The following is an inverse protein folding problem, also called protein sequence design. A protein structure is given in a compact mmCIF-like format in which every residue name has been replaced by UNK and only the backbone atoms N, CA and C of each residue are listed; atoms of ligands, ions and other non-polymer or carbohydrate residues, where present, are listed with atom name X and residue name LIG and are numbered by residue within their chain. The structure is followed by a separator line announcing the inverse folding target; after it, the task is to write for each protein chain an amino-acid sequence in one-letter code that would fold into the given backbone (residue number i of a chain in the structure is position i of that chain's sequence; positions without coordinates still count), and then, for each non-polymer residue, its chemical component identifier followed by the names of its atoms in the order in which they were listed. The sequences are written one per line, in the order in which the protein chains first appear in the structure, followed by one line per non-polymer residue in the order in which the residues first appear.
data_IF_685273223301
#
_entry.id   IF_685273223301
#
_cell.length_a   1.000
_cell.length_b   1.000
_cell.length_c   1.000
_cell.angle_alpha   90.00
_cell.angle_beta   90.00
_cell.angle_gamma   90.00
#
_symmetry.space_group_name_H-M   'P 1'
#
loop_
_entity.id
_entity.type
_entity.pdbx_description
1 polymer ?
#
# COMPACT_ATOMS: atom_id res chain seq x y z
N UNK A 1 -27.88 -23.26 -67.33
CA UNK A 1 -26.65 -23.71 -66.49
C UNK A 1 -26.16 -22.65 -65.99
N UNK A 2 -26.82 -22.19 -64.39
CA UNK A 2 -26.43 -21.27 -63.42
C UNK A 2 -25.31 -21.47 -62.67
N UNK A 3 -24.20 -20.82 -62.55
CA UNK A 3 -22.76 -21.07 -61.63
C UNK A 3 -23.07 -20.67 -60.62
N UNK A 4 -23.05 -21.37 -59.46
CA UNK A 4 -23.37 -20.96 -58.25
C UNK A 4 -21.45 -20.82 -57.58
N UNK A 5 -21.31 -19.91 -57.06
CA UNK A 5 -20.61 -19.14 -56.68
C UNK A 5 -20.20 -19.54 -54.78
N UNK A 6 -18.94 -20.20 -54.82
CA UNK A 6 -19.44 -20.66 -53.22
C UNK A 6 -18.14 -19.87 -52.79
N UNK A 7 -18.82 -18.85 -51.92
CA UNK A 7 -18.05 -18.38 -51.17
C UNK A 7 -17.39 -18.50 -49.74
N UNK A 8 -16.20 -19.06 -49.56
CA UNK A 8 -15.28 -19.66 -48.75
C UNK A 8 -14.93 -18.67 -47.53
N UNK A 9 -15.55 -18.41 -46.74
CA UNK A 9 -15.29 -17.52 -45.21
C UNK A 9 -13.84 -18.21 -45.03
N UNK A 10 -12.54 -17.48 -45.20
CA UNK A 10 -11.53 -17.31 -44.20
C UNK A 10 -12.18 -17.45 -42.96
N UNK A 11 -11.66 -18.07 -41.74
CA UNK A 11 -11.80 -17.65 -40.27
C UNK A 11 -10.69 -17.11 -40.31
N UNK A 12 -9.90 -16.17 -40.42
CA UNK A 12 -8.71 -15.75 -39.86
C UNK A 12 -8.50 -15.63 -38.06
N UNK A 13 -7.61 -16.62 -37.41
CA UNK A 13 -7.72 -17.00 -36.02
C UNK A 13 -7.32 -14.68 -35.41
N UNK A 14 -8.52 -14.45 -34.86
CA UNK A 14 -8.08 -13.28 -34.33
C UNK A 14 -7.21 -13.45 -33.41
N UNK A 15 -5.44 -12.64 -33.69
CA UNK A 15 -4.60 -12.41 -32.85
C UNK A 15 -5.05 -12.09 -31.78
N UNK A 16 -4.89 -12.41 -30.58
CA UNK A 16 -5.18 -11.24 -29.44
C UNK A 16 -4.77 -9.79 -29.37
N UNK A 17 -5.98 -9.00 -29.88
CA UNK A 17 -5.30 -7.10 -29.58
C UNK A 17 -4.44 -7.13 -28.56
N UNK A 18 -3.60 -6.64 -28.45
CA UNK A 18 -2.64 -6.50 -26.93
C UNK A 18 -3.50 -5.02 -26.78
N UNK A 19 -4.40 -5.49 -25.41
CA UNK A 19 -5.18 -4.21 -25.05
C UNK A 19 -4.58 -3.48 -23.78
N UNK A 20 -2.99 -2.87 -24.06
CA UNK A 20 -2.54 -2.63 -23.13
C UNK A 20 -2.44 -1.26 -23.57
N UNK A 21 -3.03 -0.11 -22.32
CA UNK A 21 -3.73 1.08 -21.90
C UNK A 21 -1.76 1.44 -21.56
N UNK A 22 -2.10 2.57 -21.87
CA UNK A 22 -0.97 3.98 -21.48
C UNK A 22 -1.25 4.49 -20.14
N UNK A 23 -0.28 4.05 -19.07
CA UNK A 23 -0.29 4.60 -17.50
C UNK A 23 0.20 5.97 -17.84
N UNK A 24 0.74 6.53 -18.65
CA UNK A 24 1.75 7.34 -18.17
C UNK A 24 0.49 8.88 -17.96
N UNK A 25 1.30 9.35 -16.50
CA UNK A 25 0.35 10.66 -16.09
C UNK A 25 0.49 10.85 -14.75
N UNK A 26 -0.01 11.94 -14.18
CA UNK A 26 -0.05 12.25 -12.00
C UNK A 26 -1.43 12.08 -11.98
N UNK A 27 -1.50 11.17 -11.02
CA UNK A 27 -3.02 10.49 -10.85
C UNK A 27 -3.29 11.01 -9.56
N UNK A 28 -4.18 11.52 -9.46
CA UNK A 28 -3.87 12.41 -8.01
C UNK A 28 -4.92 11.50 -6.93
N UNK A 29 -4.45 11.11 -5.59
CA UNK A 29 -5.64 9.92 -5.06
C UNK A 29 -7.05 11.41 -4.63
N UNK A 30 -7.86 10.48 -4.25
CA UNK A 30 -9.33 10.89 -4.47
C UNK A 30 -9.48 10.52 -3.26
N UNK A 31 -8.32 10.12 -1.85
CA UNK A 31 -8.74 9.91 -1.12
C UNK A 31 -10.25 9.42 -0.06
N UNK A 32 -10.49 7.85 -0.16
CA UNK A 32 -11.46 7.11 -0.32
C UNK A 32 -11.23 5.96 0.71
N UNK A 33 -10.30 5.54 1.06
CA UNK A 33 -10.16 4.97 2.29
C UNK A 33 -10.03 5.69 3.88
N UNK A 34 -10.57 4.73 4.78
CA UNK A 34 -10.41 5.06 6.39
C UNK A 34 -8.76 5.58 6.99
N UNK A 35 -7.67 5.18 6.25
CA UNK A 35 -6.59 4.76 6.32
C UNK A 35 -5.84 6.01 6.20
N UNK A 36 -6.52 7.34 5.38
CA UNK A 36 -6.51 9.02 5.64
C UNK A 36 -6.32 9.66 6.89
N UNK A 37 -7.55 8.80 7.35
CA UNK A 37 -8.48 9.68 8.82
C UNK A 37 -7.93 8.73 10.35
N UNK A 38 -7.50 7.72 10.49
CA UNK A 38 -6.28 7.02 11.54
C UNK A 38 -6.01 7.49 11.99
N UNK A 39 -6.35 8.43 13.15
CA UNK A 39 -5.30 8.92 13.98
C UNK A 39 -4.88 8.40 15.52
N UNK A 40 -5.69 7.43 15.70
CA UNK A 40 -5.71 6.87 17.45
C UNK A 40 -4.31 5.76 16.96
N UNK A 41 -3.59 5.59 18.05
CA UNK A 41 -2.06 5.21 17.89
C UNK A 41 -2.51 3.42 17.79
N UNK A 42 -3.66 2.98 18.61
CA UNK A 42 -3.56 1.71 18.58
C UNK A 42 -5.19 1.39 17.37
N UNK A 43 -5.21 1.08 16.52
CA UNK A 43 -6.26 0.98 15.33
C UNK A 43 -6.07 -0.10 13.97
N UNK A 44 -6.06 -1.38 14.62
CA UNK A 44 -5.61 -2.48 13.30
C UNK A 44 -6.90 -3.04 12.72
N UNK A 45 -8.34 -1.61 12.88
CA UNK A 45 -9.02 -2.32 12.25
C UNK A 45 -8.99 -2.83 10.66
N UNK A 46 -9.67 -3.54 10.05
CA UNK A 46 -9.67 -4.43 8.56
C UNK A 46 -8.38 -5.13 8.48
N UNK A 47 -7.73 -4.79 8.96
CA UNK A 47 -6.62 -5.34 8.72
C UNK A 47 -6.25 -7.06 9.27
N UNK A 48 -5.71 -8.09 8.26
CA UNK A 48 -5.79 -9.24 9.09
C UNK A 48 -4.59 -9.82 9.72
N UNK A 49 -4.21 -9.21 10.86
CA UNK A 49 -2.96 -9.32 11.41
C UNK A 49 -3.08 -10.65 12.41
N UNK A 50 -2.21 -11.44 12.21
CA UNK A 50 -1.74 -12.30 13.13
C UNK A 50 -1.36 -12.31 14.73
N UNK A 51 -1.15 -12.66 15.35
CA UNK A 51 -0.57 -12.82 16.69
C UNK A 51 0.91 -12.00 16.79
N UNK A 52 1.79 -12.51 15.54
CA UNK A 52 2.88 -11.78 16.16
C UNK A 52 2.84 -10.14 14.83
N UNK A 53 1.97 -10.18 14.07
CA UNK A 53 1.81 -9.01 13.45
C UNK A 53 1.49 -8.18 14.32
N UNK A 54 0.20 -8.67 15.38
CA UNK A 54 -0.58 -7.77 16.67
C UNK A 54 0.56 -7.29 17.64
N UNK A 55 1.45 -8.30 17.91
CA UNK A 55 2.80 -8.21 19.11
C UNK A 55 3.46 -6.76 18.19
N UNK A 56 4.20 -6.69 17.37
CA UNK A 56 5.43 -5.97 16.24
C UNK A 56 4.01 -4.35 16.42
N UNK A 57 3.10 -4.79 15.78
CA UNK A 57 2.41 -3.15 16.06
C UNK A 57 1.58 -2.45 17.66
N UNK A 58 1.80 -3.08 18.50
CA UNK A 58 1.46 -3.07 19.88
C UNK A 58 2.91 -2.53 20.41
N UNK A 59 4.03 -3.20 19.91
CA UNK A 59 4.86 -2.71 20.42
C UNK A 59 5.86 -1.49 20.52
N UNK A 60 5.14 -0.77 19.09
CA UNK A 60 5.45 0.62 18.43
C UNK A 60 5.31 1.61 19.37
N UNK A 61 6.23 2.09 19.76
CA UNK A 61 5.67 3.92 20.24
C UNK A 61 6.30 5.29 18.84
N UNK A 62 5.46 5.43 18.55
CA UNK A 62 5.15 6.74 17.99
C UNK A 62 6.86 7.70 17.61
N UNK A 63 7.14 7.77 18.94
CA UNK A 63 8.46 8.54 19.42
C UNK A 63 9.45 7.87 18.73
N UNK A 64 9.14 6.51 18.14
CA UNK A 64 10.45 6.18 17.49
C UNK A 64 10.63 7.13 16.02
N UNK A 65 9.65 7.98 15.47
CA UNK A 65 9.61 9.06 13.94
C UNK A 65 10.79 9.84 14.29
N UNK A 66 10.94 10.32 16.18
CA UNK A 66 11.82 11.03 16.23
C UNK A 66 13.04 10.74 16.76
N UNK A 67 13.40 9.07 16.42
CA UNK A 67 14.75 9.14 16.69
C UNK A 67 15.15 9.33 15.18
N UNK A 68 16.37 10.40 15.53
CA UNK A 68 17.68 10.67 14.36
C UNK A 68 17.78 9.55 13.05
N UNK A 69 18.02 7.82 13.94
CA UNK A 69 18.52 7.19 13.07
C UNK A 69 17.06 6.31 12.12
N UNK A 70 15.82 6.97 12.41
CA UNK A 70 14.65 6.68 11.87
C UNK A 70 13.84 7.45 10.91
N UNK A 71 14.39 8.53 11.24
CA UNK A 71 13.30 9.69 10.44
C UNK A 71 13.82 9.78 8.91
N UNK A 72 14.60 9.36 8.65
CA UNK A 72 14.69 9.37 6.87
C UNK A 72 14.46 7.96 6.33
N UNK A 73 13.94 7.05 7.18
CA UNK A 73 13.61 5.38 6.77
C UNK A 73 12.24 6.12 5.56
N UNK A 74 12.58 5.02 4.70
CA UNK A 74 11.59 5.00 3.39
C UNK A 74 10.17 4.28 3.98
N UNK A 75 9.30 4.25 3.53
CA UNK A 75 8.11 3.45 4.12
C UNK A 75 8.00 2.40 2.24
N UNK A 76 7.43 1.35 2.77
CA UNK A 76 7.13 0.17 1.70
C UNK A 76 6.75 0.24 0.87
N UNK A 77 6.87 -0.49 -0.08
CA UNK A 77 6.19 -0.23 -1.44
C UNK A 77 4.51 -0.60 -1.13
N UNK A 78 4.03 -0.95 -0.52
CA UNK A 78 2.76 -0.71 -0.30
C UNK A 78 2.01 0.59 0.23
N UNK A 79 3.21 1.59 0.80
CA UNK A 79 2.64 3.25 0.66
C UNK A 79 2.41 3.81 -0.52
N UNK A 80 2.69 3.42 -1.69
CA UNK A 80 1.96 3.83 -2.97
C UNK A 80 0.76 3.89 -3.09
N UNK A 81 0.03 3.18 -2.37
CA UNK A 81 -1.83 3.23 -2.13
C UNK A 81 -1.48 3.43 -0.96
N UNK A 82 -1.35 3.28 0.48
CA UNK A 82 -1.82 3.37 1.84
C UNK A 82 -1.79 5.32 1.92
N UNK A 83 -0.58 5.31 1.38
CA UNK A 83 0.23 7.05 1.51
C UNK A 83 -1.07 8.00 0.61
N UNK A 84 -0.56 9.66 1.35
CA UNK A 84 -1.19 10.75 0.86
C UNK A 84 -1.28 11.24 -0.76
N UNK A 85 -0.01 10.57 -0.96
CA UNK A 85 0.34 11.15 -2.32
C UNK A 85 0.09 10.71 -3.90
N UNK A 86 0.53 11.28 -4.50
CA UNK A 86 -0.18 10.99 -5.96
C UNK A 86 0.69 9.77 -6.83
N UNK A 87 0.20 9.26 -7.42
CA UNK A 87 0.82 7.95 -8.70
C UNK A 87 1.50 8.92 -9.71
N UNK A 88 2.97 9.19 -9.65
CA UNK A 88 3.61 9.94 -10.84
C UNK A 88 4.07 8.62 -11.90
N UNK A 89 3.12 8.17 -12.91
CA UNK A 89 3.55 7.49 -14.08
C UNK A 89 4.34 7.57 -14.98
N UNK A 90 5.66 6.84 -15.55
CA UNK A 90 5.63 7.06 -16.79
C UNK A 90 6.80 5.86 -17.16
N UNK A 91 6.59 5.83 -19.18
CA UNK A 91 7.40 4.83 -19.50
C UNK A 91 8.44 4.82 -19.38
N UNK A 92 8.85 3.83 -18.84
CA UNK A 92 10.97 3.69 -19.63
C UNK A 92 10.91 2.95 -20.94
N UNK A 93 11.72 3.37 -21.62
CA UNK A 93 11.84 2.79 -22.96
C UNK A 93 13.32 1.86 -23.24
N UNK A 94 13.99 1.09 -24.33
CA UNK A 94 15.08 1.14 -24.06
C UNK A 94 15.62 1.26 -24.86
N UNK A 95 16.42 2.19 -25.20
CA UNK A 95 17.64 3.10 -25.88
C UNK A 95 17.67 2.67 -27.37
N UNK A 96 17.46 1.24 -27.35
CA UNK A 96 17.60 1.06 -29.19
C UNK A 96 16.51 0.70 -29.82
N UNK A 97 15.77 0.01 -29.42
CA UNK A 97 14.55 -0.59 -29.77
C UNK A 97 12.90 0.16 -29.57
N UNK A 98 13.30 1.37 -28.41
CA UNK A 98 12.11 1.92 -28.46
C UNK A 98 11.16 1.28 -28.02
N UNK A 99 11.12 0.32 -27.59
CA UNK A 99 10.32 -0.69 -26.91
C UNK A 99 10.01 -0.56 -25.40
N UNK A 100 8.32 -0.55 -24.66
CA UNK A 100 8.70 -0.59 -23.52
C UNK A 100 9.58 -1.73 -22.20
N UNK A 101 10.25 -1.12 -21.90
CA UNK A 101 11.11 -1.67 -21.15
C UNK A 101 10.95 -1.86 -19.24
N UNK A 102 10.35 -1.13 -19.04
CA UNK A 102 9.43 -0.92 -17.35
C UNK A 102 8.91 0.18 -17.35
N UNK A 103 7.45 -0.05 -16.67
CA UNK A 103 6.98 1.61 -16.09
C UNK A 103 7.26 2.04 -14.90
N UNK A 104 7.65 3.26 -14.92
CA UNK A 104 8.45 3.75 -13.66
C UNK A 104 7.22 4.93 -12.88
N UNK A 105 6.66 3.96 -11.60
CA UNK A 105 5.99 5.22 -10.58
C UNK A 105 7.19 5.62 -9.69
N UNK A 106 7.35 7.31 -9.79
CA UNK A 106 8.20 7.73 -9.22
C UNK A 106 7.89 7.91 -8.04
N UNK A 107 9.29 7.96 -7.13
CA UNK A 107 9.58 8.19 -5.49
C UNK A 107 8.92 9.37 -4.96
N UNK A 108 8.16 8.96 -3.69
CA UNK A 108 8.86 10.71 -2.56
C UNK A 108 9.36 10.57 -1.08
N UNK A 109 9.68 11.73 -0.58
CA UNK A 109 10.62 11.92 -0.25
C UNK A 109 10.53 11.02 1.24
N UNK A 110 9.57 10.07 1.52
CA UNK A 110 9.27 9.20 2.32
C UNK A 110 9.05 7.49 1.68
N UNK A 111 9.10 7.84 -0.09
CA UNK A 111 9.26 6.40 -0.49
C UNK A 111 10.39 6.73 -1.72
N UNK A 112 10.97 5.12 -2.03
CA UNK A 112 11.51 4.89 -3.19
C UNK A 112 10.79 4.69 -4.31
N UNK A 113 11.27 4.94 -5.55
CA UNK A 113 10.64 5.05 -6.68
C UNK A 113 10.17 3.59 -7.18
N UNK A 114 9.28 3.17 -8.19
CA UNK A 114 9.21 1.82 -8.32
C UNK A 114 9.40 1.88 -10.09
N UNK A 115 10.22 0.79 -9.90
CA UNK A 115 10.41 -0.05 -11.44
C UNK A 115 9.67 -0.93 -11.73
N UNK A 116 8.52 -1.14 -12.44
CA UNK A 116 7.95 -2.61 -12.60
C UNK A 116 8.25 -2.90 -14.39
N UNK A 117 9.48 -3.98 -14.08
CA UNK A 117 9.90 -4.29 -14.90
C UNK A 117 8.81 -5.15 -16.08
N UNK A 118 9.07 -5.02 -17.15
CA UNK A 118 7.90 -5.50 -17.71
C UNK A 118 8.87 -6.52 -19.42
N UNK A 119 9.87 -7.07 -19.32
CA UNK A 119 10.63 -7.63 -20.17
C UNK A 119 10.78 -9.47 -19.81
N UNK A 120 9.65 -10.03 -18.16
CA UNK A 120 9.46 -11.01 -17.53
C UNK A 120 11.09 -11.24 -16.84
N UNK A 121 11.73 -11.05 -16.52
CA UNK A 121 13.32 -11.05 -15.89
C UNK A 121 13.16 -11.57 -14.86
N UNK A 122 13.61 -12.60 -14.01
CA UNK A 122 13.48 -13.55 -12.95
C UNK A 122 13.24 -12.57 -11.69
N UNK A 123 13.14 -12.37 -10.58
CA UNK A 123 12.77 -12.16 -9.27
C UNK A 123 14.50 -12.61 -8.43
N UNK A 124 14.93 -11.33 -7.87
CA UNK A 124 16.17 -11.64 -7.15
C UNK A 124 15.96 -13.05 -6.24
N UNK A 125 17.64 -14.08 -6.36
CA UNK A 125 17.24 -14.67 -4.88
C UNK A 125 17.02 -14.27 -3.68
N UNK A 126 16.28 -15.53 -2.90
CA UNK A 126 15.47 -14.64 -1.67
C UNK A 126 16.79 -14.38 -0.43
N UNK A 127 17.95 -14.31 -1.15
CA UNK A 127 19.35 -14.09 -0.15
C UNK A 127 20.13 -12.70 -0.73
N UNK A 128 19.35 -11.76 -1.78
CA UNK A 128 19.70 -10.72 -2.32
C UNK A 128 19.38 -9.87 -1.26
N UNK A 129 19.93 -8.69 -1.22
CA UNK A 129 19.86 -7.90 -0.54
C UNK A 129 18.19 -7.03 -0.96
N UNK A 130 17.47 -6.26 -0.08
CA UNK A 130 16.43 -5.93 -0.04
C UNK A 130 16.44 -4.50 0.18
N UNK A 131 16.34 -3.59 -1.08
CA UNK A 131 16.19 -2.42 -1.30
C UNK A 131 14.49 -1.69 -0.77
N UNK A 132 14.90 -0.44 -0.36
CA UNK A 132 13.43 0.16 -0.05
C UNK A 132 12.53 0.31 -0.97
N UNK A 133 12.52 0.23 -2.42
CA UNK A 133 11.52 0.32 -3.33
C UNK A 133 11.52 -1.16 -3.64
N UNK A 134 12.04 -2.01 -3.32
CA UNK A 134 11.96 -3.60 -3.55
C UNK A 134 12.39 -4.19 -5.10
N UNK A 135 11.96 -5.02 -5.48
CA UNK A 135 12.25 -5.69 -6.83
C UNK A 135 11.18 -5.60 -7.60
N UNK A 136 10.53 -5.28 -8.60
CA UNK A 136 9.13 -5.51 -8.92
C UNK A 136 9.13 -5.79 -10.69
N UNK A 137 7.92 -6.70 -10.95
CA UNK A 137 7.69 -7.41 -12.00
C UNK A 137 6.59 -6.72 -12.85
N UNK A 138 6.06 -7.04 -13.94
CA UNK A 138 4.67 -6.70 -14.53
C UNK A 138 3.99 -7.64 -15.52
N UNK A 139 3.65 -8.28 -15.87
CA UNK A 139 2.69 -8.15 -16.48
C UNK A 139 1.08 -7.92 -16.82
N UNK A 140 1.43 -8.24 -18.16
CA UNK A 140 -0.85 -7.47 -18.67
C UNK A 140 -1.54 -8.85 -18.65
N UNK A 141 -2.61 -8.37 -18.26
CA UNK A 141 -3.95 -9.14 -18.20
C UNK A 141 -4.90 -8.85 -19.02
N UNK A 142 -5.16 -8.52 -19.96
CA UNK A 142 -5.94 -7.62 -21.05
C UNK A 142 -5.35 -6.23 -21.06
N UNK A 143 -6.20 -5.25 -20.37
CA UNK A 143 -6.10 -3.78 -20.24
C UNK A 143 -5.84 -3.71 -18.90
N UNK A 144 -5.58 -4.47 -18.04
CA UNK A 144 -5.35 -4.44 -16.50
C UNK A 144 -3.55 -4.96 -16.45
N UNK A 145 -2.74 -4.12 -15.99
CA UNK A 145 -1.51 -3.81 -15.68
C UNK A 145 -1.09 -4.60 -14.11
N UNK A 146 -0.91 -5.92 -13.98
CA UNK A 146 -0.33 -6.52 -12.25
C UNK A 146 0.76 -6.71 -12.50
N UNK A 147 1.36 -5.78 -11.24
CA UNK A 147 2.73 -5.66 -10.74
C UNK A 147 3.08 -6.56 -9.67
N UNK A 148 4.02 -7.20 -9.28
CA UNK A 148 4.41 -8.11 -8.06
C UNK A 148 5.81 -7.52 -7.61
N UNK A 149 5.60 -6.98 -6.47
CA UNK A 149 6.72 -6.65 -6.04
C UNK A 149 6.95 -7.52 -4.31
N UNK A 150 8.59 -7.77 -4.79
CA UNK A 150 9.12 -8.55 -3.93
C UNK A 150 10.38 -7.67 -3.43
N UNK A 151 11.43 -8.43 -2.43
CA UNK A 151 12.69 -8.54 -1.83
C UNK A 151 12.66 -6.69 -1.19
N UNK A 152 11.59 -6.14 -0.61
CA UNK A 152 11.42 -4.40 -0.11
C UNK A 152 11.75 -5.31 1.57
N UNK A 153 12.18 -4.32 2.16
CA UNK A 153 12.09 -3.80 3.58
C UNK A 153 11.10 -4.05 4.15
N UNK A 154 11.07 -4.35 5.78
CA UNK A 154 9.72 -4.35 6.27
C UNK A 154 9.70 -2.82 7.00
N UNK A 155 8.16 -2.52 6.88
CA UNK A 155 7.91 -1.47 6.94
C UNK A 155 6.45 -1.02 7.45
N UNK A 156 5.77 0.04 7.44
CA UNK A 156 4.28 0.30 8.04
C UNK A 156 3.56 0.49 6.48
N UNK A 157 2.36 -0.07 6.70
CA UNK A 157 1.13 -0.25 5.77
C UNK A 157 -0.22 0.34 6.75
N UNK A 158 -0.47 0.56 7.41
CA UNK A 158 -0.89 1.40 8.07
C UNK A 158 -0.51 2.89 9.18
N UNK A 159 -0.04 3.97 9.00
CA UNK A 159 0.38 4.62 9.29
C UNK A 159 0.85 4.44 11.15
N UNK A 160 1.59 3.65 10.86
CA UNK A 160 2.95 3.51 12.09
C UNK A 160 1.99 2.00 12.91
N UNK A 161 0.51 2.20 12.60
CA UNK A 161 -0.24 0.94 13.60
C UNK A 161 0.07 -0.63 12.84
N UNK A 162 -0.26 -1.13 11.40
CA UNK A 162 0.12 -2.44 11.04
C UNK A 162 1.53 -2.68 10.03
N UNK A 163 2.13 -3.37 10.41
CA UNK A 163 3.36 -3.27 9.49
C UNK A 163 3.23 -5.28 9.08
N UNK A 164 4.73 -4.71 7.71
CA UNK A 164 5.06 -5.85 6.84
C UNK A 164 5.85 -6.04 6.61
N UNK A 165 6.61 -7.32 6.89
CA UNK A 165 8.05 -7.50 6.97
C UNK A 165 8.72 -7.94 5.60
N UNK A 166 10.01 -8.28 5.80
CA UNK A 166 10.81 -8.26 4.49
C UNK A 166 10.39 -9.65 3.56
N UNK A 167 9.94 -10.37 4.08
CA UNK A 167 9.34 -11.64 3.59
C UNK A 167 7.68 -11.53 2.49
N UNK A 168 7.35 -10.17 2.81
CA UNK A 168 6.58 -9.69 2.30
C UNK A 168 6.10 -9.99 0.60
N UNK A 169 5.10 -10.22 0.05
CA UNK A 169 5.01 -10.38 -1.40
C UNK A 169 3.71 -9.25 -1.45
N UNK A 170 3.94 -8.02 -2.78
CA UNK A 170 2.81 -6.88 -2.93
C UNK A 170 2.52 -7.03 -4.20
N UNK A 171 1.58 -7.48 -4.98
CA UNK A 171 0.93 -7.24 -6.04
C UNK A 171 0.07 -6.20 -5.81
N UNK A 172 -0.19 -4.97 -7.12
CA UNK A 172 -0.65 -3.90 -7.81
C UNK A 172 -1.58 -4.37 -9.03
N UNK A 173 -2.74 -4.13 -8.87
CA UNK A 173 -3.64 -4.12 -10.45
C UNK A 173 -4.15 -2.59 -10.73
N UNK A 174 -3.59 -2.48 -11.78
CA UNK A 174 -3.95 -1.13 -12.44
C UNK A 174 -4.80 -1.53 -13.56
N UNK A 175 -6.04 -0.61 -13.42
CA UNK A 175 -6.99 -0.88 -13.79
C UNK A 175 -7.45 0.79 -14.28
N UNK A 176 -7.51 1.04 -15.77
CA UNK A 176 -7.44 2.42 -16.29
C UNK A 176 -8.38 2.59 -16.95
N UNK A 177 -9.58 3.27 -16.14
CA UNK A 177 -10.73 3.80 -17.20
C UNK A 177 -10.99 5.36 -17.46
N UNK A 178 -10.53 6.13 -18.89
CA UNK A 178 -10.23 7.30 -19.05
C UNK A 178 -9.38 7.98 -18.20
N UNK A 179 -10.19 9.14 -17.37
CA UNK A 179 -9.31 9.89 -16.29
C UNK A 179 -8.96 9.39 -15.52
N UNK A 180 -9.81 8.04 -14.56
CA UNK A 180 -9.77 7.44 -13.66
C UNK A 180 -8.75 6.13 -13.74
N UNK A 181 -8.21 5.77 -12.52
CA UNK A 181 -7.15 4.77 -12.12
C UNK A 181 -7.46 4.03 -11.01
N UNK A 182 -8.16 3.22 -11.12
CA UNK A 182 -8.13 2.09 -9.78
C UNK A 182 -6.83 1.26 -9.37
N UNK A 183 -6.46 1.18 -8.15
CA UNK A 183 -5.25 0.49 -8.06
C UNK A 183 -6.13 -0.21 -7.19
N UNK A 184 -5.69 -1.89 -7.27
CA UNK A 184 -6.00 -2.87 -6.15
C UNK A 184 -4.65 -3.03 -5.64
N UNK A 185 -4.22 -3.09 -4.23
CA UNK A 185 -3.18 -3.35 -3.53
C UNK A 185 -3.67 -4.77 -2.76
N UNK A 186 -2.81 -5.37 -3.24
CA UNK A 186 -2.65 -7.35 -2.20
C UNK A 186 -1.23 -7.68 -1.92
N UNK A 187 -1.22 -7.36 -0.40
CA UNK A 187 -0.25 -7.52 0.44
C UNK A 187 -0.51 -8.87 0.96
N UNK A 188 0.67 -9.85 0.68
CA UNK A 188 0.38 -11.09 1.03
C UNK A 188 2.16 -11.05 2.19
N UNK A 189 1.90 -11.45 3.46
CA UNK A 189 3.00 -11.36 4.50
C UNK A 189 2.68 -12.90 5.68
N UNK A 190 3.65 -13.67 5.03
CA UNK A 190 3.76 -15.42 5.97
C UNK A 190 4.11 -14.89 7.29
N UNK A 191 4.48 -13.60 7.87
CA UNK A 191 5.32 -13.22 9.22
C UNK A 191 4.20 -12.33 10.34
N UNK A 192 3.47 -11.66 9.59
CA UNK A 192 2.32 -10.51 10.70
C UNK A 192 0.93 -10.78 10.15
N UNK A 193 0.26 -11.51 9.01
CA UNK A 193 -0.97 -11.64 8.47
C UNK A 193 -1.60 -12.75 8.37
N UNK A 194 -2.73 -13.09 8.79
CA UNK A 194 -3.41 -14.23 8.69
C UNK A 194 -3.88 -14.67 7.41
N UNK A 195 -4.06 -13.56 6.80
CA UNK A 195 -4.60 -13.82 5.35
C UNK A 195 -4.25 -12.48 4.57
N UNK A 196 -4.42 -12.23 3.22
CA UNK A 196 -3.93 -11.48 2.06
C UNK A 196 -4.41 -10.29 2.77
N UNK A 197 -3.83 -8.84 2.83
CA UNK A 197 -4.44 -7.74 3.34
C UNK A 197 -4.93 -6.71 1.98
N UNK A 198 -5.82 -6.19 1.71
CA UNK A 198 -6.08 -5.84 0.24
C UNK A 198 -7.04 -4.73 0.43
N UNK A 199 -6.26 -3.57 -0.27
CA UNK A 199 -6.91 -2.40 -0.66
C UNK A 199 -7.21 -2.06 -1.96
N UNK A 200 -8.03 -1.08 -1.99
CA UNK A 200 -8.37 -0.08 -3.30
C UNK A 200 -8.38 0.68 -3.45
N UNK A 201 -7.99 1.56 -4.23
CA UNK A 201 -7.78 3.26 -4.21
C UNK A 201 -8.11 3.50 -5.17
N UNK A 202 -8.24 4.73 -5.59
CA UNK A 202 -9.09 5.73 -6.95
C UNK A 202 -7.93 6.67 -7.13
N UNK A 203 -7.39 7.08 -7.79
CA UNK A 203 -6.67 8.15 -8.51
C UNK A 203 -7.55 8.59 -9.79
N UNK A 204 -7.53 9.93 -10.16
CA UNK A 204 -7.88 10.96 -11.37
C UNK A 204 -6.57 11.29 -11.64
N UNK A 205 -6.60 11.53 -12.74
CA UNK A 205 -6.01 12.01 -14.01
C UNK A 205 -6.04 13.69 -13.63
N UNK A 206 -4.26 13.95 -13.25
CA UNK A 206 -4.19 15.86 -13.15
C UNK A 206 -3.11 16.10 -14.11
N UNK A 207 -3.94 17.21 -14.23
CA UNK A 207 -2.63 18.42 -14.57
C UNK A 207 -2.27 18.94 -13.76
N UNK A 208 -2.50 19.37 -12.60
CA UNK A 208 -1.49 19.76 -11.77
C UNK A 208 -0.34 19.69 -11.35
N UNK A 209 0.60 20.26 -11.80
CA UNK A 209 2.00 19.15 -11.24
C UNK A 209 2.20 19.54 -9.98
N UNK A 210 1.96 17.91 -9.06
CA UNK A 210 2.05 17.87 -7.78
C UNK A 210 3.82 18.88 -7.34
N UNK A 211 3.53 19.91 -7.19
CA UNK A 211 4.80 20.86 -6.95
C UNK A 211 5.49 20.56 -5.51
N UNK A 212 5.03 19.54 -4.67
CA UNK A 212 6.12 19.13 -3.23
C UNK A 212 7.07 19.16 -3.81
N UNK A 213 7.86 20.11 -3.38
CA UNK A 213 9.64 19.82 -3.52
C UNK A 213 10.07 18.23 -3.08
N UNK A 214 10.62 17.53 -3.62
CA UNK A 214 11.05 16.56 -3.15
C UNK A 214 12.58 17.03 -2.22
N UNK A 215 12.51 17.59 -1.36
CA UNK A 215 13.83 17.95 -0.43
C UNK A 215 13.76 16.02 -0.01
N UNK A 216 15.29 16.58 -0.02
CA UNK A 216 16.47 15.44 0.33
C UNK A 216 15.82 15.65 2.48
N UNK A 217 15.85 13.95 2.43
CA UNK A 217 15.72 14.03 3.84
C UNK A 217 16.68 14.59 4.64
N UNK A 218 16.37 14.85 5.90
CA UNK A 218 17.77 15.72 6.49
C UNK A 218 17.13 15.37 7.78
N UNK A 219 17.76 14.60 9.10
CA UNK A 219 17.44 14.23 10.64
C UNK A 219 17.46 15.30 11.03
N UNK A 220 16.45 15.74 12.21
CA UNK A 220 16.34 16.71 12.80
C UNK A 220 16.17 16.28 14.18
N UNK A 221 16.71 16.84 15.87
CA UNK A 221 16.44 16.67 16.87
C UNK A 221 15.12 17.29 17.49
N UNK A 222 14.07 15.83 17.13
CA UNK A 222 12.55 16.49 17.49
C UNK A 222 12.36 16.30 19.12
N UNK A 223 13.16 15.44 19.50
CA UNK A 223 12.92 14.95 21.48
C UNK A 223 13.77 15.30 21.62
N UNK A 224 14.06 15.90 23.23
CA UNK A 224 15.46 16.02 23.77
C UNK A 224 15.45 14.66 24.71
N UNK A 225 14.65 13.62 24.81
CA UNK A 225 15.24 12.40 25.65
C UNK A 225 15.95 11.55 24.33
N UNK A 226 15.01 11.56 23.43
CA UNK A 226 16.10 10.63 22.49
C UNK A 226 17.65 11.30 21.84
N UNK A 227 17.79 12.41 22.10
CA UNK A 227 19.25 12.90 21.87
C UNK A 227 19.80 12.96 23.01
N UNK A 228 19.55 13.03 24.32
CA UNK A 228 20.17 12.94 25.35
C UNK A 228 20.87 11.32 25.88
N UNK A 229 20.00 10.95 25.40
CA UNK A 229 20.00 8.95 25.82
C UNK A 229 19.97 8.39 24.02
N UNK A 230 20.82 8.26 23.37
CA UNK A 230 20.44 7.86 21.77
C UNK A 230 20.20 6.05 22.37
N UNK A 231 20.64 5.29 22.95
CA UNK A 231 20.65 3.93 23.57
C UNK A 231 18.90 3.47 23.93
N UNK A 232 18.12 4.81 23.69
CA UNK A 232 17.06 4.80 23.93
C UNK A 232 16.20 4.05 22.32
N UNK A 233 15.57 2.73 22.39
CA UNK A 233 14.94 2.70 21.91
C UNK A 233 13.52 2.67 22.12
N UNK A 234 12.64 3.36 21.49
CA UNK A 234 11.01 3.99 21.90
C UNK A 234 10.14 2.40 21.40
N UNK A 235 10.16 2.13 22.88
CA UNK A 235 8.89 0.95 22.28
C UNK A 235 7.87 0.61 23.59
N UNK A 236 6.76 0.04 23.45
CA UNK A 236 6.30 -0.98 24.79
C UNK A 236 6.52 -2.02 24.76
N UNK A 237 6.16 -1.92 26.31
CA UNK A 237 6.29 -3.76 26.75
C UNK A 237 4.96 -4.84 26.05
N UNK A 238 5.09 -5.60 26.48
CA UNK A 238 3.43 -6.57 25.90
C UNK A 238 2.72 -6.22 26.94
N UNK A 239 1.36 -5.99 26.01
CA UNK A 239 0.59 -5.15 27.73
C UNK A 239 0.38 -3.94 28.30
N UNK A 240 1.47 -3.40 28.06
CA UNK A 240 1.70 -2.03 28.40
C UNK A 240 1.38 -0.96 27.56
N UNK A 241 1.01 -0.89 26.44
CA UNK A 241 0.63 -0.22 25.72
C UNK A 241 -0.14 1.34 26.04
N UNK A 242 -0.08 2.30 25.99
CA UNK A 242 -0.68 3.29 26.90
C UNK A 242 -2.53 3.56 26.54
N UNK A 243 -2.55 3.77 25.02
CA UNK A 243 -3.66 4.12 24.14
C UNK A 243 -4.35 2.32 24.45
N UNK A 244 -4.46 1.36 24.42
CA UNK A 244 -4.88 0.02 24.12
C UNK A 244 -6.42 0.64 24.13
N UNK A 245 -6.99 1.28 25.04
CA UNK A 245 -8.68 0.84 25.06
C UNK A 245 -9.22 2.54 24.26
N UNK A 246 -8.67 3.53 23.86
CA UNK A 246 -8.72 4.81 23.34
C UNK A 246 -9.64 4.74 22.20
N UNK A 247 -9.28 3.94 20.99
CA UNK A 247 -10.46 3.93 20.04
C UNK A 247 -12.12 2.96 20.83
N UNK A 248 -11.73 2.05 21.77
CA UNK A 248 -12.56 1.62 22.64
C UNK A 248 -13.70 2.75 23.43
N UNK A 249 -13.24 3.16 23.64
CA UNK A 249 -13.22 4.07 24.99
C UNK A 249 -14.23 5.48 24.09
N UNK A 250 -13.52 5.87 22.96
CA UNK A 250 -13.96 7.11 22.40
C UNK A 250 -14.92 6.72 21.38
N UNK A 251 -14.97 5.48 20.43
CA UNK A 251 -16.02 4.87 19.57
C UNK A 251 -16.99 4.05 20.25
N UNK A 252 -17.02 3.43 21.17
CA UNK A 252 -17.56 2.37 21.87
C UNK A 252 -16.92 1.18 20.95
N UNK A 253 -16.04 0.87 19.89
CA UNK A 253 -16.12 -0.11 19.29
C UNK A 253 -14.96 -1.19 19.98
N UNK A 254 -15.71 -2.37 20.62
CA UNK A 254 -14.94 -3.52 20.80
C UNK A 254 -13.78 -3.80 20.84
N UNK A 255 -12.58 -3.78 21.88
CA UNK A 255 -11.22 -4.12 21.50
C UNK A 255 -11.02 -5.26 20.79
N UNK A 256 -11.53 -6.29 20.43
CA UNK A 256 -11.85 -7.53 20.00
C UNK A 256 -11.51 -6.83 17.96
N UNK A 257 -12.25 -5.98 18.18
CA UNK A 257 -12.39 -5.01 16.53
C UNK A 257 -10.80 -4.19 16.73
N UNK A 258 -10.83 -3.16 17.67
CA UNK A 258 -9.92 -2.74 16.86
C UNK A 258 -8.34 -3.19 17.20
N UNK A 259 -8.23 -4.49 17.63
CA UNK A 259 -6.50 -5.25 17.86
C UNK A 259 -6.69 -5.81 16.24
N UNK A 260 -7.76 -5.78 15.42
CA UNK A 260 -8.00 -6.77 13.85
C UNK A 260 -7.63 -7.76 14.12
N UNK A 261 -7.21 -8.48 13.17
CA UNK A 261 -7.75 -10.41 12.83
C UNK A 261 -8.50 -10.36 11.50
N UNK A 262 -8.35 -11.92 11.28
CA UNK A 262 -8.65 -11.86 9.70
C UNK A 262 -10.40 -12.15 9.58
N UNK A 263 -10.89 -12.29 10.89
CA UNK A 263 -12.22 -12.28 11.31
C UNK A 263 -12.96 -10.56 10.79
N UNK A 264 -12.29 -9.81 11.12
CA UNK A 264 -12.93 -8.03 11.36
C UNK A 264 -12.28 -7.79 9.93
N UNK A 265 -11.71 -8.04 9.36
CA UNK A 265 -11.52 -8.11 7.62
C UNK A 265 -13.32 -7.97 6.67
N UNK A 266 -14.22 -9.12 7.24
CA UNK A 266 -15.06 -9.64 6.96
C UNK A 266 -16.11 -8.49 7.28
N UNK A 267 -17.41 -8.16 6.67
CA UNK A 267 -18.85 -7.86 6.33
C UNK A 267 -19.52 -8.43 7.74
N UNK A 268 -19.29 -9.88 7.79
CA UNK A 268 -19.93 -10.82 8.23
C UNK A 268 -19.70 -10.35 10.15
N UNK A 269 -18.19 -9.73 10.53
CA UNK A 269 -17.94 -9.77 11.80
C UNK A 269 -19.26 -8.29 12.02
N UNK A 270 -19.85 -8.07 11.78
CA UNK A 270 -20.90 -6.73 12.25
C UNK A 270 -21.73 -7.27 12.97
N UNK A 271 -22.14 -8.45 12.70
CA UNK A 271 -23.21 -9.43 13.04
C UNK A 271 -22.46 -9.47 14.73
N UNK A 272 -21.40 -9.74 14.85
CA UNK A 272 -21.16 -10.35 16.08
C UNK A 272 -20.86 -8.89 17.19
N UNK A 273 -20.87 -7.31 16.63
CA UNK A 273 -21.21 -6.56 17.00
C UNK A 273 -22.46 -5.54 17.37
N UNK A 274 -23.57 -6.48 16.76
CA UNK A 274 -24.83 -5.64 16.59
C UNK A 274 -25.13 -5.23 17.53
N UNK A 275 -25.43 -6.44 18.86
CA UNK A 275 -25.86 -6.22 20.32
C UNK A 275 -24.62 -5.54 20.96
N UNK A 276 -23.85 -5.03 20.55
CA UNK A 276 -22.90 -4.68 21.72
C UNK A 276 -22.47 -2.95 21.34
N UNK A 277 -22.57 -2.63 20.17
CA UNK A 277 -22.02 -1.94 19.69
C UNK A 277 -22.85 -0.79 19.82
N UNK A 278 -23.08 0.53 20.01
CA UNK A 278 -23.78 1.81 20.65
C UNK A 278 -22.84 2.97 20.22
N UNK A 279 -24.15 3.51 18.75
CA UNK A 279 -22.91 5.12 18.60
C UNK A 279 -22.71 5.80 19.53
N UNK A 280 -21.73 5.98 20.05
CA UNK A 280 -20.88 7.17 20.73
C UNK A 280 -22.30 8.42 20.40
N UNK A 281 -22.67 9.42 21.25
CA UNK A 281 -23.35 10.38 21.24
C UNK A 281 -22.54 11.46 19.93
N UNK A 282 -23.04 12.53 18.82
CA UNK A 282 -22.41 13.23 18.47
C UNK A 282 -21.37 14.34 19.33
N UNK A 283 -20.10 14.25 18.82
CA UNK A 283 -19.36 15.51 19.40
C UNK A 283 -20.15 16.29 19.55
N UNK A 284 -20.29 17.37 20.63
CA UNK A 284 -21.52 18.10 20.92
C UNK A 284 -20.29 19.36 19.98
N UNK A 285 -21.00 20.56 18.98
CA UNK A 285 -20.05 21.21 18.05
C UNK A 285 -20.38 22.38 20.00
N UNK A 286 -18.82 22.09 20.25
CA UNK A 286 -18.15 23.50 20.75
C UNK A 286 -17.18 24.45 20.03
N UNK A 287 -18.17 25.50 19.70
CA UNK A 287 -17.50 26.86 19.68
C UNK A 287 -15.78 26.92 19.32
#
# INVERSE_FOLDING_TARGET
MKFAALIAFIVLPAAPTAAQIDLTGTWARSGQSDNVNAVEPVDLLGIPVNEDGRVKALSYDIAALSATERQCQMYPPFYAISGPFPLEISMVREPVTQKLLAWKIAGWGDRDETIIWMDGRPHPSKYAPHPHGGFTTGTWEGDTLTSVTTHFKLGDIKRHRGFSSDRATFTMRFNRHGDILTVTGILEDPVYLAEPYVLTEVFRLTTNPNGFPLTACETIEELPRLHEDPTIAPHYLPGQHPAMNEVTDKYNIPLEAVLGGPETMYPEFRKRLEDRYVLPPPVGGGN
#
